data_IF_512929580825
#
_entry.id   IF_512929580825
#
_cell.length_a   1.000
_cell.length_b   1.000
_cell.length_c   1.000
_cell.angle_alpha   90.00
_cell.angle_beta   90.00
_cell.angle_gamma   90.00
#
_symmetry.space_group_name_H-M   'P 1'
#
loop_
_entity.id
_entity.type
_entity.pdbx_description
1 polymer ?
#
# COMPACT_ATOMS: atom_id res chain seq x y z
N UNK A 1 14.17 -17.91 -35.68
CA UNK A 1 12.60 -17.55 -36.17
C UNK A 1 12.86 -15.83 -35.52
N UNK A 2 12.93 -14.60 -35.96
CA UNK A 2 13.01 -13.58 -34.77
C UNK A 2 11.44 -13.56 -34.75
N UNK A 3 10.68 -13.07 -33.66
CA UNK A 3 9.73 -12.16 -33.23
C UNK A 3 9.94 -10.45 -33.23
N UNK A 4 8.86 -10.42 -34.40
CA UNK A 4 8.75 -8.95 -34.05
C UNK A 4 7.28 -8.32 -33.05
N UNK A 5 7.85 -7.14 -32.21
CA UNK A 5 6.49 -6.95 -31.65
C UNK A 5 6.12 -5.25 -32.00
N UNK A 6 5.01 -5.21 -32.26
CA UNK A 6 3.85 -4.34 -32.70
C UNK A 6 3.40 -3.70 -31.41
N UNK A 7 3.95 -2.18 -31.15
CA UNK A 7 3.17 -1.76 -30.28
C UNK A 7 1.73 -0.62 -30.44
N UNK A 8 0.40 -1.76 -29.98
CA UNK A 8 -0.76 -0.78 -30.32
C UNK A 8 -1.91 -0.68 -29.40
N UNK A 9 -1.71 0.71 -28.68
CA UNK A 9 -2.24 1.02 -27.13
C UNK A 9 -3.65 1.30 -27.70
N UNK A 10 -4.59 1.19 -28.76
CA UNK A 10 -6.08 1.22 -29.19
C UNK A 10 -6.04 -0.10 -29.66
N UNK A 11 -5.10 -1.49 -29.99
CA UNK A 11 -5.54 -2.75 -30.40
C UNK A 11 -4.73 -2.38 -31.64
N UNK A 12 -4.79 -3.27 -32.87
CA UNK A 12 -4.88 -3.30 -34.06
C UNK A 12 -5.64 -2.79 -35.06
N UNK A 13 -6.35 -1.65 -34.86
CA UNK A 13 -7.15 -0.87 -35.28
C UNK A 13 -6.29 0.10 -36.83
N UNK A 14 -5.57 0.13 -36.56
CA UNK A 14 -5.16 0.57 -38.06
C UNK A 14 -3.83 -0.10 -39.16
N UNK A 15 -4.54 -0.17 -40.23
CA UNK A 15 -4.18 -1.29 -41.32
C UNK A 15 -2.80 -0.79 -41.34
N UNK A 16 -1.94 0.58 -41.07
CA UNK A 16 -1.34 1.37 -41.60
C UNK A 16 0.24 0.74 -40.39
N UNK A 17 0.07 0.61 -39.25
CA UNK A 17 0.40 -0.04 -38.22
C UNK A 17 1.28 -0.96 -38.42
N UNK A 18 0.13 -2.42 -39.00
CA UNK A 18 0.36 -3.36 -39.64
C UNK A 18 0.83 -3.44 -40.48
N UNK A 19 0.93 -2.49 -42.16
CA UNK A 19 1.80 -2.73 -42.86
C UNK A 19 3.36 -2.36 -43.03
N UNK A 20 3.65 -1.54 -42.18
CA UNK A 20 4.63 -0.87 -41.70
C UNK A 20 5.36 -1.77 -40.73
N UNK A 21 4.77 -2.34 -40.28
CA UNK A 21 5.59 -3.38 -39.15
C UNK A 21 6.14 -4.36 -40.05
N UNK A 22 5.35 -5.16 -41.07
CA UNK A 22 5.58 -6.38 -41.70
C UNK A 22 6.22 -5.77 -43.13
N UNK A 23 6.63 -4.53 -43.39
CA UNK A 23 7.63 -3.84 -44.37
C UNK A 23 8.59 -3.36 -43.91
N UNK A 24 9.28 -3.10 -42.48
CA UNK A 24 10.26 -3.74 -41.33
C UNK A 24 10.74 -4.73 -41.11
N UNK A 25 10.07 -5.90 -40.93
CA UNK A 25 10.31 -7.05 -40.60
C UNK A 25 10.79 -7.55 -42.27
N UNK A 26 10.69 -7.34 -43.08
CA UNK A 26 10.91 -7.98 -44.39
C UNK A 26 12.65 -7.03 -44.78
N UNK A 27 12.72 -6.21 -44.22
CA UNK A 27 13.33 -5.34 -44.92
C UNK A 27 14.55 -5.47 -43.90
N UNK A 28 14.20 -5.31 -42.61
CA UNK A 28 15.76 -5.53 -41.29
C UNK A 28 15.17 -6.89 -40.47
N UNK A 29 16.65 -7.82 -41.21
CA UNK A 29 16.42 -9.07 -40.86
C UNK A 29 17.43 -8.88 -39.47
N UNK A 30 17.46 -7.98 -38.60
CA UNK A 30 18.88 -7.88 -37.75
C UNK A 30 18.45 -7.53 -36.25
N UNK A 31 17.37 -7.37 -35.98
CA UNK A 31 16.81 -7.54 -34.25
C UNK A 31 15.30 -8.05 -33.95
N UNK A 32 16.01 -9.18 -33.21
CA UNK A 32 14.40 -10.05 -32.60
C UNK A 32 14.27 -9.44 -31.30
N UNK A 33 14.57 -8.20 -31.64
CA UNK A 33 14.17 -7.19 -30.44
C UNK A 33 13.60 -6.05 -30.95
N UNK A 34 13.79 -5.43 -31.95
CA UNK A 34 13.07 -4.44 -32.20
C UNK A 34 11.88 -4.15 -32.11
N UNK A 35 11.24 -3.05 -31.79
CA UNK A 35 9.49 -3.45 -31.65
C UNK A 35 9.30 -1.85 -32.35
N UNK A 36 8.28 -2.19 -32.79
CA UNK A 36 7.79 -0.71 -33.54
C UNK A 36 7.10 -0.35 -33.18
N UNK A 37 6.83 0.94 -32.85
CA UNK A 37 6.08 2.09 -32.24
C UNK A 37 4.60 2.35 -32.87
N UNK A 38 3.66 2.95 -32.17
CA UNK A 38 2.75 3.08 -32.60
C UNK A 38 2.64 4.43 -33.61
N UNK A 39 3.79 5.40 -33.58
CA UNK A 39 4.09 6.31 -34.46
C UNK A 39 4.53 6.12 -35.60
N UNK A 40 4.99 4.59 -35.71
CA UNK A 40 6.08 4.30 -36.91
C UNK A 40 7.44 4.51 -36.49
N UNK A 41 8.12 4.84 -35.12
CA UNK A 41 9.34 4.57 -35.20
C UNK A 41 9.41 3.35 -34.45
N UNK A 42 10.86 2.76 -34.58
CA UNK A 42 11.46 1.35 -34.10
C UNK A 42 12.07 2.08 -33.06
N UNK A 43 12.19 1.23 -31.73
CA UNK A 43 13.23 0.92 -30.79
C UNK A 43 13.69 -0.18 -30.75
N UNK A 44 14.86 0.03 -30.94
CA UNK A 44 16.08 -0.91 -30.84
C UNK A 44 16.10 -1.29 -29.09
N UNK A 45 15.88 -2.33 -28.63
CA UNK A 45 16.54 -2.72 -27.28
C UNK A 45 17.25 -2.96 -27.68
N UNK A 46 19.19 -2.97 -26.88
CA UNK A 46 20.23 -3.33 -26.80
C UNK A 46 20.23 -3.89 -25.74
N UNK A 47 21.40 -5.21 -25.53
CA UNK A 47 21.49 -5.65 -24.64
C UNK A 47 22.35 -4.86 -23.85
N UNK A 48 22.79 -4.25 -22.46
CA UNK A 48 23.99 -3.59 -22.02
C UNK A 48 24.05 -2.12 -22.20
N UNK A 49 22.87 -1.61 -22.93
CA UNK A 49 23.16 -0.44 -23.07
C UNK A 49 22.16 0.01 -21.82
N UNK A 50 22.81 1.34 -21.23
CA UNK A 50 22.31 1.87 -20.04
C UNK A 50 21.14 2.37 -20.11
N UNK A 51 20.04 2.47 -19.60
CA UNK A 51 18.92 3.36 -19.53
C UNK A 51 18.36 3.78 -18.35
N UNK A 52 17.87 5.03 -18.47
CA UNK A 52 16.81 5.18 -17.40
C UNK A 52 15.50 4.96 -17.38
N UNK A 53 14.74 5.44 -16.05
CA UNK A 53 13.33 5.15 -16.15
C UNK A 53 12.87 5.28 -14.75
N UNK A 54 11.40 5.97 -14.60
CA UNK A 54 11.10 5.83 -13.52
C UNK A 54 10.05 4.98 -12.59
N UNK A 55 10.20 3.99 -11.78
CA UNK A 55 9.96 3.11 -10.86
C UNK A 55 8.03 3.81 -11.01
N UNK A 56 7.54 2.26 -11.87
CA UNK A 56 5.80 2.60 -11.79
C UNK A 56 5.13 2.03 -11.11
N UNK A 57 5.74 0.99 -10.74
CA UNK A 57 4.76 0.15 -9.86
C UNK A 57 5.70 -0.97 -9.08
N UNK A 58 5.64 -1.06 -7.27
CA UNK A 58 6.38 -1.68 -6.63
C UNK A 58 5.37 -2.94 -6.03
N UNK A 59 5.49 -4.25 -5.62
CA UNK A 59 4.88 -5.45 -4.82
C UNK A 59 6.18 -5.66 -4.57
N UNK A 60 6.18 -4.92 -2.72
CA UNK A 60 7.01 -5.21 -1.91
C UNK A 60 6.78 -6.52 -0.96
N UNK A 61 5.52 -7.56 -1.40
CA UNK A 61 5.60 -8.42 -0.16
C UNK A 61 5.70 -9.88 -1.67
N UNK A 62 5.56 -9.45 -2.88
CA UNK A 62 6.39 -10.72 -3.77
C UNK A 62 8.06 -9.82 -4.27
N UNK A 63 8.20 -8.58 -3.72
CA UNK A 63 9.43 -8.72 -4.16
C UNK A 63 9.90 -7.93 -5.62
N UNK A 64 9.20 -7.94 -6.43
CA UNK A 64 9.55 -7.33 -7.69
C UNK A 64 9.00 -5.97 -8.36
N UNK A 65 8.79 -5.07 -9.11
CA UNK A 65 8.68 -4.15 -9.71
C UNK A 65 8.63 -3.86 -10.88
N UNK A 66 8.19 -3.13 -11.71
CA UNK A 66 8.17 -2.64 -12.96
C UNK A 66 8.57 -1.14 -13.20
N UNK A 67 9.67 -0.70 -13.84
CA UNK A 67 10.39 0.60 -14.37
C UNK A 67 9.82 0.94 -15.88
N UNK A 68 8.74 2.21 -15.71
CA UNK A 68 8.89 3.05 -16.91
C UNK A 68 9.70 3.47 -17.42
N UNK A 69 10.26 3.20 -18.59
CA UNK A 69 11.42 3.86 -19.78
C UNK A 69 11.11 3.83 -20.78
N UNK A 70 12.00 5.09 -21.38
CA UNK A 70 12.13 5.53 -22.82
C UNK A 70 10.68 6.58 -23.06
N UNK A 71 10.55 7.51 -24.26
CA UNK A 71 9.65 8.55 -24.69
C UNK A 71 7.99 7.91 -24.49
N UNK A 72 8.34 6.79 -24.96
CA UNK A 72 6.78 5.97 -25.04
C UNK A 72 6.01 5.38 -23.93
N UNK A 73 4.95 5.99 -23.10
CA UNK A 73 4.43 5.25 -21.79
C UNK A 73 4.20 4.12 -22.23
N UNK A 74 5.03 2.73 -22.66
CA UNK A 74 3.81 1.86 -22.90
C UNK A 74 5.27 0.32 -22.74
N UNK A 75 6.31 0.40 -22.56
CA UNK A 75 7.27 -0.52 -22.03
C UNK A 75 8.05 -0.23 -20.73
N UNK A 76 7.29 -1.12 -20.02
CA UNK A 76 7.46 -1.07 -18.36
C UNK A 76 8.52 -2.36 -18.34
N UNK A 77 9.47 -2.07 -18.15
CA UNK A 77 10.81 -3.59 -17.59
C UNK A 77 10.18 -3.80 -15.81
N UNK A 78 10.65 -5.32 -16.34
CA UNK A 78 10.16 -6.04 -14.90
C UNK A 78 11.55 -5.78 -14.63
N UNK A 79 11.53 -5.96 -12.80
CA UNK A 79 12.94 -5.86 -12.14
C UNK A 79 12.54 -6.58 -11.25
N UNK A 80 13.43 -7.54 -10.32
CA UNK A 80 13.09 -8.11 -9.70
C UNK A 80 14.08 -7.61 -8.38
N UNK A 81 13.66 -7.81 -6.55
CA UNK A 81 14.54 -6.76 -6.06
C UNK A 81 16.01 -7.05 -5.61
N UNK A 82 16.39 -8.87 -6.27
CA UNK A 82 17.69 -9.26 -6.40
C UNK A 82 18.80 -8.57 -7.37
N UNK A 83 17.84 -7.70 -8.57
CA UNK A 83 18.75 -7.03 -9.21
C UNK A 83 18.94 -5.74 -8.44
N UNK A 84 18.73 -5.32 -7.16
CA UNK A 84 18.60 -4.09 -6.88
C UNK A 84 20.09 -4.03 -5.81
N UNK A 85 20.75 -2.71 -6.23
CA UNK A 85 22.71 -2.72 -5.57
C UNK A 85 22.00 -2.88 -3.97
N UNK A 86 23.23 -3.81 -3.65
CA UNK A 86 23.43 -3.94 -1.78
C UNK A 86 22.34 -4.32 -1.05
N UNK A 87 20.97 -4.52 -1.62
CA UNK A 87 20.00 -5.17 -1.14
C UNK A 87 19.60 -4.06 -0.62
N UNK A 88 19.13 -3.28 -0.88
CA UNK A 88 18.69 -1.91 -1.31
C UNK A 88 16.70 -2.19 -0.89
N UNK A 89 16.00 -2.14 0.17
CA UNK A 89 14.82 -2.91 -0.04
C UNK A 89 13.74 -1.31 -0.12
N UNK A 90 14.08 0.02 -0.08
CA UNK A 90 14.01 0.95 -0.01
C UNK A 90 13.58 1.89 -1.68
N UNK A 91 12.86 1.14 -2.72
CA UNK A 91 12.52 1.40 -3.77
C UNK A 91 10.89 1.93 -3.66
N UNK A 92 10.75 3.18 -4.03
CA UNK A 92 9.16 3.22 -4.31
C UNK A 92 8.88 3.78 -5.75
N UNK A 93 7.49 4.15 -5.90
CA UNK A 93 6.42 4.61 -7.05
C UNK A 93 7.28 6.27 -7.17
N UNK A 94 7.56 6.35 -8.38
CA UNK A 94 8.27 7.39 -8.56
C UNK A 94 9.96 7.79 -8.55
N UNK A 95 10.72 6.99 -7.79
CA UNK A 95 12.22 6.74 -8.08
C UNK A 95 12.54 6.32 -9.37
N UNK A 96 13.66 7.49 -9.88
CA UNK A 96 14.81 7.18 -10.61
C UNK A 96 15.21 6.28 -10.82
N UNK A 97 15.56 5.25 -11.81
CA UNK A 97 16.64 4.19 -11.32
C UNK A 97 17.17 4.54 -13.16
N UNK A 98 18.75 4.04 -13.27
CA UNK A 98 19.53 3.41 -14.07
C UNK A 98 19.87 2.16 -14.07
N UNK A 99 19.57 1.09 -15.19
CA UNK A 99 19.66 -0.19 -15.56
C UNK A 99 20.16 -0.68 -16.94
N UNK A 100 20.69 -1.54 -16.84
CA UNK A 100 20.91 -2.47 -18.37
C UNK A 100 19.40 -3.46 -18.43
N UNK A 101 19.16 -3.64 -19.33
CA UNK A 101 18.05 -4.50 -20.08
C UNK A 101 19.08 -5.93 -20.33
N UNK A 102 18.73 -7.06 -19.82
CA UNK A 102 19.08 -8.35 -20.13
C UNK A 102 17.82 -9.04 -20.52
N UNK A 103 18.06 -9.77 -22.09
CA UNK A 103 17.26 -10.78 -22.31
C UNK A 103 17.97 -11.99 -22.21
N UNK A 104 16.92 -12.64 -21.67
CA UNK A 104 16.47 -14.29 -21.32
C UNK A 104 16.41 -14.87 -22.48
N UNK A 105 17.40 -15.46 -23.17
CA UNK A 105 17.22 -16.25 -24.62
C UNK A 105 16.68 -17.29 -24.27
N UNK A 106 16.78 -18.10 -23.25
CA UNK A 106 15.70 -19.26 -22.88
C UNK A 106 14.22 -18.90 -22.49
N UNK A 107 13.84 -17.74 -21.92
CA UNK A 107 12.91 -17.52 -21.82
C UNK A 107 12.05 -16.78 -22.43
N UNK A 108 12.59 -15.89 -23.17
CA UNK A 108 11.90 -14.83 -23.93
C UNK A 108 11.62 -13.58 -23.87
N UNK A 109 11.76 -13.85 -21.87
CA UNK A 109 11.52 -12.27 -21.31
C UNK A 109 12.47 -11.43 -21.33
N UNK A 110 12.62 -9.87 -20.92
CA UNK A 110 13.28 -9.03 -20.49
C UNK A 110 13.06 -8.40 -19.31
N UNK A 111 14.85 -8.34 -18.39
CA UNK A 111 14.37 -7.86 -17.84
C UNK A 111 15.52 -7.10 -17.22
N UNK A 112 14.99 -5.90 -16.24
CA UNK A 112 15.98 -4.62 -16.07
C UNK A 112 17.05 -5.48 -14.39
N UNK A 113 18.41 -5.41 -15.00
CA UNK A 113 19.38 -5.44 -14.40
C UNK A 113 20.31 -4.52 -14.53
N UNK A 114 21.20 -4.69 -13.59
CA UNK A 114 22.89 -4.07 -13.00
C UNK A 114 21.92 -2.22 -12.29
N UNK A 115 21.06 -2.41 -11.81
CA UNK A 115 19.96 -1.70 -11.40
C UNK A 115 20.75 -0.48 -10.51
N UNK A 116 20.69 1.00 -10.72
CA UNK A 116 21.55 1.80 -9.91
C UNK A 116 20.07 2.89 -9.16
N UNK A 117 20.95 3.60 -8.53
CA UNK A 117 19.29 4.58 -7.81
C UNK A 117 19.94 5.98 -8.16
N UNK A 118 19.19 6.65 -9.41
CA UNK A 118 19.62 8.08 -10.14
C UNK A 118 19.18 9.09 -9.09
N UNK A 119 17.92 8.99 -8.45
CA UNK A 119 17.23 10.12 -7.95
C UNK A 119 16.60 9.70 -7.66
N UNK A 120 16.30 9.79 -5.87
CA UNK A 120 15.10 9.31 -5.23
C UNK A 120 14.44 10.42 -5.31
N UNK A 121 12.98 10.13 -5.37
CA UNK A 121 11.97 11.15 -4.80
C UNK A 121 12.16 11.94 -4.01
N UNK A 122 11.82 13.32 -3.71
CA UNK A 122 12.30 14.25 -2.64
C UNK A 122 10.99 13.71 -2.06
N UNK A 123 11.30 12.95 -0.79
CA UNK A 123 10.33 12.32 0.52
C UNK A 123 10.03 13.66 0.81
N UNK A 124 8.75 14.13 0.37
CA UNK A 124 7.66 14.86 0.66
C UNK A 124 7.15 14.07 2.38
N UNK A 125 7.72 13.67 2.76
CA UNK A 125 7.10 13.16 4.07
C UNK A 125 7.14 13.87 5.29
N UNK A 126 6.19 13.06 6.01
CA UNK A 126 5.43 13.68 7.17
C UNK A 126 6.01 12.83 8.28
N UNK A 127 6.77 13.00 9.23
CA UNK A 127 6.66 12.45 10.72
C UNK A 127 5.64 12.35 11.77
N UNK A 128 5.38 11.14 11.75
CA UNK A 128 4.03 10.93 12.45
C UNK A 128 4.05 9.69 13.57
N UNK A 129 3.14 9.97 14.54
CA UNK A 129 3.07 8.62 15.69
C UNK A 129 1.94 7.92 15.16
N UNK A 130 2.40 6.25 15.40
CA UNK A 130 1.04 5.32 14.78
C UNK A 130 0.92 4.11 15.95
N UNK A 131 0.12 3.68 16.14
CA UNK A 131 0.17 2.46 17.39
C UNK A 131 -0.87 1.52 16.34
N UNK A 132 -0.67 0.29 16.82
CA UNK A 132 -1.16 -0.85 16.39
C UNK A 132 -2.09 -1.68 16.91
N UNK A 133 -3.11 -2.01 16.21
CA UNK A 133 -4.43 -2.76 16.75
C UNK A 133 -4.69 -3.95 15.34
N UNK A 134 -5.18 -4.74 15.78
CA UNK A 134 -5.22 -6.64 15.31
C UNK A 134 -6.51 -6.05 14.57
N UNK A 135 -6.79 -7.22 13.76
CA UNK A 135 -8.36 -7.19 13.32
C UNK A 135 -8.71 -8.05 14.33
N UNK A 136 -10.51 -7.90 14.58
CA UNK A 136 -11.24 -7.11 13.81
C UNK A 136 -10.88 -5.19 14.03
N UNK A 137 -10.78 -5.22 15.35
CA UNK A 137 -10.91 -4.06 16.18
C UNK A 137 -10.36 -3.31 14.99
N UNK A 138 -9.08 -3.26 14.48
CA UNK A 138 -8.47 -2.35 14.06
C UNK A 138 -9.33 -1.95 12.61
N UNK A 139 -10.48 -2.78 12.07
CA UNK A 139 -11.42 -2.44 10.88
C UNK A 139 -12.49 -1.08 11.50
N UNK A 140 -12.94 -2.68 12.67
CA UNK A 140 -13.86 -1.74 13.86
C UNK A 140 -13.68 0.04 13.68
N UNK A 141 -12.52 0.67 14.26
CA UNK A 141 -11.92 1.61 14.35
C UNK A 141 -12.13 2.54 12.92
N UNK A 142 -11.25 1.96 12.00
CA UNK A 142 -11.27 2.74 11.16
C UNK A 142 -12.28 2.66 9.74
N UNK A 143 -13.84 1.61 10.24
CA UNK A 143 -14.92 2.36 9.97
C UNK A 143 -16.25 3.21 10.93
N UNK A 144 -15.27 3.45 12.05
CA UNK A 144 -16.00 4.40 12.51
C UNK A 144 -16.80 3.61 13.75
N UNK A 145 -17.08 2.40 13.89
CA UNK A 145 -17.85 1.91 14.99
C UNK A 145 -17.10 1.83 16.12
N UNK A 146 -15.83 1.80 17.04
CA UNK A 146 -15.24 1.72 17.83
C UNK A 146 -14.61 3.04 18.22
N UNK A 147 -15.21 3.71 18.72
CA UNK A 147 -15.15 4.86 19.07
C UNK A 147 -14.93 5.00 20.38
N UNK A 148 -14.33 4.15 21.23
CA UNK A 148 -13.77 4.10 22.47
C UNK A 148 -12.52 2.59 22.11
N UNK A 149 -11.42 2.85 22.40
CA UNK A 149 -10.29 2.65 22.87
C UNK A 149 -9.94 2.11 24.08
N UNK A 150 -9.85 0.85 24.19
CA UNK A 150 -9.69 0.61 26.17
C UNK A 150 -8.02 -0.14 25.92
N UNK A 151 -7.74 -0.06 27.74
CA UNK A 151 -5.78 -0.70 27.59
C UNK A 151 -5.87 -0.89 28.70
N UNK A 152 -5.32 -2.02 29.48
CA UNK A 152 -5.05 -1.91 30.83
C UNK A 152 -3.16 -0.67 31.14
N UNK A 153 -2.69 -0.87 30.12
CA UNK A 153 -1.65 0.23 29.89
C UNK A 153 -2.03 1.27 29.82
N UNK A 154 -0.77 2.20 29.82
CA UNK A 154 -0.57 3.84 29.72
C UNK A 154 -0.17 4.39 28.31
N UNK A 155 -0.55 3.53 27.00
CA UNK A 155 -0.28 4.15 26.06
C UNK A 155 -0.61 5.24 25.65
N UNK A 156 -1.97 5.66 25.66
CA UNK A 156 -2.39 6.99 25.15
C UNK A 156 -2.64 7.86 26.45
N UNK A 157 -1.96 7.56 27.62
CA UNK A 157 -1.91 8.81 28.47
C UNK A 157 -1.46 9.67 28.61
N UNK A 158 -0.36 9.43 28.05
CA UNK A 158 0.57 10.82 27.96
C UNK A 158 0.14 11.73 26.78
N UNK A 159 -0.75 11.75 25.57
CA UNK A 159 -0.94 12.31 24.77
C UNK A 159 -2.21 13.17 25.03
N UNK A 160 -1.96 14.38 24.79
CA UNK A 160 -2.53 14.83 25.33
C UNK A 160 -4.41 15.12 23.87
N UNK A 161 -5.43 15.58 24.60
CA UNK A 161 -6.77 15.46 23.40
C UNK A 161 -6.30 16.29 21.93
N UNK A 162 -6.95 15.62 21.00
CA UNK A 162 -6.35 16.33 20.20
C UNK A 162 -5.18 15.81 19.07
N UNK A 163 -4.02 14.81 19.80
CA UNK A 163 -3.33 14.49 19.00
C UNK A 163 -3.78 13.32 18.14
N UNK A 164 -3.39 13.58 17.35
CA UNK A 164 -3.28 12.67 15.73
C UNK A 164 -1.97 11.37 15.32
N UNK A 165 -2.44 10.36 15.44
CA UNK A 165 -1.95 9.37 15.21
C UNK A 165 -2.65 8.54 14.05
N UNK A 166 -1.58 7.71 13.55
CA UNK A 166 -1.92 6.81 12.67
C UNK A 166 -2.60 5.07 12.93
N UNK A 167 -3.32 4.41 12.39
CA UNK A 167 -3.88 3.38 12.87
C UNK A 167 -3.10 2.15 11.80
N UNK A 168 -2.26 1.45 12.44
CA UNK A 168 -1.78 0.60 11.37
C UNK A 168 -2.73 -0.76 12.17
N UNK A 169 -2.36 -2.18 10.97
CA UNK A 169 -3.00 -2.94 11.28
C UNK A 169 -1.95 -4.06 11.55
N UNK A 170 -1.96 -4.94 12.94
CA UNK A 170 -1.43 -5.82 13.29
C UNK A 170 -1.50 -7.14 12.34
N UNK A 171 -0.44 -7.87 12.44
CA UNK A 171 -0.23 -9.33 11.56
C UNK A 171 -1.29 -10.28 11.84
N UNK A 172 -1.40 -10.24 13.33
CA UNK A 172 -2.76 -10.80 14.15
C UNK A 172 -4.09 -10.62 13.56
N UNK A 173 -4.77 -12.19 13.75
CA UNK A 173 -6.19 -11.38 14.38
C UNK A 173 -6.36 -11.39 15.58
N UNK A 174 -7.00 -10.69 16.76
CA UNK A 174 -6.57 -10.53 17.89
C UNK A 174 -7.87 -11.74 18.25
N UNK A 175 -7.71 -12.60 19.18
CA UNK A 175 -8.51 -13.81 19.44
C UNK A 175 -9.31 -13.63 20.90
N UNK A 176 -10.39 -12.73 20.40
CA UNK A 176 -11.72 -12.61 21.24
C UNK A 176 -13.09 -13.70 21.44
N UNK A 177 -12.39 -15.06 20.22
CA UNK A 177 -13.66 -15.82 20.19
C UNK A 177 -15.28 -15.12 19.68
N UNK A 178 -14.63 -14.42 18.65
CA UNK A 178 -15.70 -13.47 18.07
C UNK A 178 -16.90 -12.65 19.02
N UNK A 179 -16.62 -12.68 20.41
CA UNK A 179 -17.17 -12.04 21.58
C UNK A 179 -17.43 -10.42 20.54
N UNK A 180 -16.58 -9.62 20.15
CA UNK A 180 -17.47 -8.82 19.50
C UNK A 180 -18.54 -8.53 19.07
N UNK A 181 -18.94 -9.69 18.21
CA UNK A 181 -20.12 -10.02 17.23
C UNK A 181 -21.20 -9.60 18.53
N UNK A 182 -21.43 -10.51 19.30
CA UNK A 182 -22.58 -10.61 20.57
C UNK A 182 -22.87 -9.10 20.60
N UNK A 183 -21.64 -8.24 21.02
CA UNK A 183 -21.69 -7.20 21.54
C UNK A 183 -22.55 -6.12 20.25
N UNK A 184 -21.91 -6.42 19.10
CA UNK A 184 -22.47 -5.74 17.82
C UNK A 184 -24.29 -5.66 17.72
N UNK A 185 -24.37 -7.31 17.71
CA UNK A 185 -25.81 -7.52 17.94
C UNK A 185 -26.77 -6.75 18.98
N UNK A 186 -26.09 -7.05 19.79
CA UNK A 186 -26.83 -6.05 21.32
C UNK A 186 -27.49 -4.44 20.97
N UNK A 187 -26.41 -4.19 19.60
CA UNK A 187 -26.74 -2.84 19.35
C UNK A 187 -27.93 -2.60 17.72
N UNK A 188 -28.18 -3.96 17.67
CA UNK A 188 -29.19 -4.02 16.89
C UNK A 188 -28.73 -4.26 15.21
N UNK A 189 -27.00 -4.02 14.94
CA UNK A 189 -26.67 -4.60 13.81
C UNK A 189 -26.73 -6.07 13.26
N UNK A 190 -27.16 -5.62 12.11
CA UNK A 190 -27.20 -7.23 11.37
C UNK A 190 -26.20 -7.81 10.38
N UNK A 191 -26.33 -8.43 10.41
CA UNK A 191 -25.13 -9.94 10.46
C UNK A 191 -24.17 -9.48 8.98
N UNK A 192 -24.82 -8.34 8.07
CA UNK A 192 -24.05 -7.76 6.84
C UNK A 192 -23.60 -6.72 7.51
N UNK A 193 -23.87 -6.08 8.07
CA UNK A 193 -23.74 -4.77 8.55
C UNK A 193 -22.17 -4.97 9.70
N UNK A 194 -22.19 -5.72 10.32
CA UNK A 194 -21.36 -6.71 11.32
C UNK A 194 -20.07 -6.87 10.24
N UNK A 195 -20.71 -7.71 9.16
CA UNK A 195 -19.58 -8.07 8.43
C UNK A 195 -18.87 -7.11 7.27
N UNK A 196 -19.62 -6.10 6.96
CA UNK A 196 -18.79 -4.80 6.35
C UNK A 196 -18.23 -4.05 7.19
N UNK A 197 -18.25 -3.66 8.37
CA UNK A 197 -17.53 -3.21 9.84
C UNK A 197 -16.03 -3.60 9.99
N UNK A 198 -16.37 -4.85 9.95
CA UNK A 198 -15.21 -6.25 10.37
C UNK A 198 -14.33 -5.95 9.27
N UNK A 199 -14.39 -5.60 8.38
CA UNK A 199 -13.29 -5.82 7.25
C UNK A 199 -12.94 -4.20 6.34
N UNK A 200 -11.62 -4.59 6.33
CA UNK A 200 -11.16 -3.12 5.63
C UNK A 200 -11.22 -3.35 4.28
N UNK A 201 -11.58 -2.15 3.72
CA UNK A 201 -11.79 -1.87 1.99
C UNK A 201 -10.34 -2.17 1.36
N UNK A 202 -10.82 -2.70 -0.03
CA UNK A 202 -9.79 -3.18 -0.79
C UNK A 202 -8.88 -1.86 -0.88
N UNK A 203 -7.44 -2.44 -1.04
CA UNK A 203 -6.58 -2.04 -0.65
C UNK A 203 -6.22 -1.38 0.40
N UNK A 204 -6.24 -1.92 1.44
CA UNK A 204 -5.87 -1.87 2.91
C UNK A 204 -5.50 -3.49 3.68
N UNK A 205 -4.42 -3.59 3.93
CA UNK A 205 -3.89 -4.62 4.63
C UNK A 205 -3.16 -4.65 5.78
N UNK A 206 -2.99 -5.87 6.43
CA UNK A 206 -2.06 -6.20 7.16
C UNK A 206 -0.74 -5.30 7.15
N UNK A 207 -0.09 -5.15 8.32
CA UNK A 207 1.22 -4.44 7.84
C UNK A 207 1.29 -3.22 7.34
N UNK A 208 -0.26 -2.13 6.98
CA UNK A 208 -0.46 -1.01 6.85
C UNK A 208 -0.78 -0.33 7.96
N UNK A 209 -0.09 0.84 7.96
CA UNK A 209 -1.11 2.09 8.04
C UNK A 209 -2.29 2.43 7.28
N UNK A 210 -3.28 2.28 8.06
CA UNK A 210 -4.77 2.22 7.18
C UNK A 210 -5.64 3.78 7.05
N UNK A 211 -5.58 4.28 9.10
CA UNK A 211 -5.76 5.51 8.69
C UNK A 211 -5.16 6.43 9.73
N UNK A 212 -6.16 8.09 9.91
CA UNK A 212 -5.28 9.02 10.87
C UNK A 212 -6.05 8.64 11.64
N UNK A 213 -6.49 8.91 13.25
CA UNK A 213 -7.37 8.67 14.07
C UNK A 213 -7.09 10.10 15.61
N UNK A 214 -7.50 11.43 15.20
CA UNK A 214 -7.35 11.77 16.31
C UNK A 214 -7.96 11.20 17.93
N UNK A 215 -7.06 11.16 18.44
CA UNK A 215 -7.60 11.11 19.98
C UNK A 215 -8.64 12.41 20.95
N UNK A 216 -9.52 11.50 21.76
CA UNK A 216 -10.10 12.61 22.34
C UNK A 216 -9.71 12.27 23.98
N UNK A 217 -10.67 12.42 24.95
CA UNK A 217 -9.98 12.21 26.14
C UNK A 217 -9.51 10.86 26.79
N UNK A 218 -8.84 10.24 27.65
CA UNK A 218 -8.22 9.38 28.26
C UNK A 218 -8.52 9.35 29.49
N UNK A 219 -9.15 8.73 29.89
CA UNK A 219 -9.87 8.16 31.45
C UNK A 219 -9.71 7.00 32.32
N UNK A 220 -9.48 7.19 33.42
CA UNK A 220 -10.07 5.25 33.86
C UNK A 220 -11.41 5.34 34.31
N UNK A 221 -11.62 4.05 34.04
CA UNK A 221 -12.90 3.20 34.35
C UNK A 221 -13.08 2.02 35.47
N UNK A 222 -14.13 1.99 35.96
CA UNK A 222 -14.42 1.02 36.61
C UNK A 222 -14.79 -0.15 36.18
N UNK A 223 -14.87 -1.21 36.75
CA UNK A 223 -15.70 -2.63 35.74
C UNK A 223 -17.13 -2.21 35.42
N UNK A 224 -17.97 -1.56 36.34
CA UNK A 224 -18.94 -1.44 36.62
C UNK A 224 -19.95 -0.09 35.25
N UNK A 225 -18.53 0.74 35.11
CA UNK A 225 -19.00 1.55 33.57
C UNK A 225 -18.76 0.48 32.32
N UNK A 226 -17.65 -0.21 32.45
CA UNK A 226 -17.15 -1.10 31.95
C UNK A 226 -18.33 -1.63 31.15
N UNK A 227 -19.08 -2.37 32.03
CA UNK A 227 -20.98 -3.54 31.75
C UNK A 227 -21.39 -2.15 31.57
N UNK A 228 -22.00 -1.12 31.55
CA UNK A 228 -22.86 -0.56 30.54
C UNK A 228 -22.96 -0.72 29.62
N UNK A 229 -24.43 -1.23 28.32
CA UNK A 229 -24.01 -1.43 27.28
C UNK A 229 -23.86 -0.51 26.16
N UNK A 230 -24.20 0.76 26.47
CA UNK A 230 -23.71 1.65 25.93
C UNK A 230 -21.84 2.06 25.64
N UNK A 231 -21.15 1.61 26.46
CA UNK A 231 -19.57 1.69 26.76
C UNK A 231 -19.52 0.17 26.12
N UNK A 232 -19.63 -1.13 26.16
CA UNK A 232 -19.70 -2.15 25.36
C UNK A 232 -19.77 -1.51 23.85
N UNK A 233 -20.79 -1.34 23.20
CA UNK A 233 -21.11 -0.93 21.97
C UNK A 233 -19.61 -0.02 21.81
N UNK A 234 -19.73 1.13 22.05
CA UNK A 234 -18.31 2.20 22.05
C UNK A 234 -17.36 1.10 21.77
N UNK A 235 -17.27 0.04 22.05
CA UNK A 235 -15.34 -0.31 22.32
C UNK A 235 -15.75 -1.74 22.02
N UNK A 236 -16.84 -2.43 20.95
CA UNK A 236 -16.80 -3.45 20.68
C UNK A 236 -16.38 -4.51 21.37
N UNK A 237 -16.66 -4.78 22.73
CA UNK A 237 -16.22 -5.93 23.36
C UNK A 237 -17.10 -5.66 25.29
N UNK A 238 -17.15 -6.78 25.83
CA UNK A 238 -17.67 -7.18 26.88
C UNK A 238 -16.95 -5.94 28.00
N UNK A 239 -17.66 -6.02 29.00
CA UNK A 239 -16.91 -5.09 30.28
C UNK A 239 -15.98 -5.77 30.59
N UNK A 240 -15.86 -6.95 31.08
CA UNK A 240 -14.89 -7.51 31.40
C UNK A 240 -13.52 -8.25 30.75
N UNK A 241 -13.88 -7.63 29.53
CA UNK A 241 -13.06 -8.22 28.23
C UNK A 241 -12.12 -6.80 27.88
N UNK A 242 -13.05 -5.48 28.51
CA UNK A 242 -12.10 -3.84 28.18
C UNK A 242 -11.15 -3.35 28.92
N UNK A 243 -10.46 -3.43 28.83
CA UNK A 243 -8.90 -2.17 29.35
C UNK A 243 -9.87 -1.56 30.57
N UNK A 244 -9.17 -1.01 31.81
CA UNK A 244 -9.10 0.01 32.50
C UNK A 244 -9.62 1.62 32.24
N UNK A 245 -8.51 1.94 31.56
CA UNK A 245 -8.34 3.08 30.46
C UNK A 245 -8.63 2.87 29.24
N UNK A 246 -9.93 4.23 29.28
CA UNK A 246 -10.57 4.48 28.15
C UNK A 246 -10.04 5.40 27.38
N UNK A 247 -9.69 5.46 26.27
CA UNK A 247 -9.57 6.85 25.16
C UNK A 247 -10.75 6.65 24.24
N UNK A 248 -10.81 8.05 24.14
CA UNK A 248 -12.35 8.43 23.00
C UNK A 248 -11.51 8.64 21.66
N UNK A 249 -12.57 8.04 21.00
CA UNK A 249 -11.73 8.42 19.08
C UNK A 249 -12.75 8.99 18.50
N UNK A 250 -11.99 10.62 18.93
CA UNK A 250 -13.15 11.64 18.48
C UNK A 250 -13.44 11.62 16.76
N UNK A 251 -12.43 11.45 15.62
CA UNK A 251 -12.56 11.31 14.64
C UNK A 251 -11.70 10.33 14.05
N UNK A 252 -12.14 10.03 13.12
CA UNK A 252 -11.32 9.16 12.15
C UNK A 252 -11.13 9.05 10.92
N UNK A 253 -10.23 9.09 9.77
CA UNK A 253 -10.33 9.09 8.34
C UNK A 253 -9.25 7.80 7.79
N UNK A 254 -9.82 7.19 6.46
CA UNK A 254 -9.22 6.22 5.90
C UNK A 254 -7.75 6.76 5.63
N UNK A 255 -6.86 6.80 5.34
CA UNK A 255 -5.55 7.35 4.33
C UNK A 255 -6.09 7.29 2.56
N UNK A 256 -5.42 8.34 2.15
CA UNK A 256 -6.09 7.92 0.76
C UNK A 256 -5.12 7.05 -0.31
N UNK A 257 -4.20 6.55 0.24
CA UNK A 257 -4.31 4.67 -0.06
C UNK A 257 -3.03 4.25 1.41
N UNK A 258 -3.04 2.75 1.69
CA UNK A 258 -2.54 2.68 2.92
C UNK A 258 -0.38 2.73 2.67
N UNK A 259 -0.43 2.80 3.79
CA UNK A 259 1.18 3.29 3.99
C UNK A 259 1.73 1.92 4.70
N UNK A 260 2.58 1.11 3.96
CA UNK A 260 3.57 0.08 4.41
C UNK A 260 4.17 0.28 5.84
N UNK A 261 4.29 0.06 6.83
CA UNK A 261 5.14 1.06 8.39
C UNK A 261 5.38 -0.80 9.32
N UNK A 262 6.50 -0.38 9.87
CA UNK A 262 6.79 -1.71 10.45
C UNK A 262 6.55 -1.30 11.73
N UNK A 263 5.65 -1.99 11.83
CA UNK A 263 4.70 -2.16 13.29
C UNK A 263 5.66 -2.44 14.67
N UNK A 264 5.44 -1.63 15.93
CA UNK A 264 6.06 -1.68 16.83
C UNK A 264 5.02 -2.00 17.69
N UNK A 265 5.86 -2.19 19.38
CA UNK A 265 4.94 -2.12 20.53
C UNK A 265 5.20 -0.76 20.91
N UNK A 266 3.97 -0.22 21.91
CA UNK A 266 3.77 0.46 21.75
C UNK A 266 3.08 2.26 20.35
N UNK A 267 3.23 3.17 20.91
CA UNK A 267 3.24 4.10 19.79
C UNK A 267 4.87 4.78 19.91
N UNK A 268 4.69 4.49 18.53
CA UNK A 268 5.92 4.60 17.40
C UNK A 268 5.68 5.72 16.28
N UNK A 269 7.17 6.20 15.94
CA UNK A 269 7.53 7.00 14.68
C UNK A 269 7.40 6.31 13.63
N UNK A 270 6.96 6.84 12.58
CA UNK A 270 6.85 6.80 10.86
C UNK A 270 6.94 7.89 10.44
N UNK A 271 7.84 7.37 9.25
CA UNK A 271 7.87 8.57 8.22
C UNK A 271 6.41 8.33 7.13
N UNK A 272 5.95 8.72 6.67
CA UNK A 272 5.12 8.72 5.32
C UNK A 272 4.72 9.44 4.45
N UNK A 273 4.46 9.62 3.11
CA UNK A 273 4.67 10.39 2.45
C UNK A 273 3.72 11.39 3.08
N UNK A 274 3.51 12.77 2.39
CA UNK A 274 2.59 13.77 2.78
C UNK A 274 1.29 13.12 1.68
N UNK A 275 1.11 13.19 0.66
CA UNK A 275 0.13 12.23 -0.19
C UNK A 275 -1.14 11.26 0.57
N UNK A 276 -0.64 10.49 1.25
CA UNK A 276 -1.16 9.57 1.97
C UNK A 276 -2.42 10.01 2.50
N UNK A 277 -2.13 11.39 3.43
CA UNK A 277 -2.75 12.37 4.50
C UNK A 277 -4.05 12.48 3.84
N UNK A 278 -5.28 12.48 4.36
CA UNK A 278 -6.19 12.79 4.29
C UNK A 278 -6.87 14.54 4.65
N UNK A 279 -7.31 15.30 3.61
CA UNK A 279 -7.20 16.82 3.27
C UNK A 279 -7.71 16.98 5.24
N UNK A 280 -6.88 17.99 5.46
CA UNK A 280 -7.52 18.89 6.77
C UNK A 280 -7.08 18.25 8.19
N UNK A 281 -5.96 16.65 7.98
CA UNK A 281 -5.91 16.00 8.79
C UNK A 281 -4.01 16.84 8.98
N UNK A 282 -3.76 17.30 8.58
CA UNK A 282 -2.05 17.72 8.52
C UNK A 282 -2.14 19.54 9.66
#
# INVERSE_FOLDING_TARGET
MGVMSVHCPRGLIDKWIWTNALEKYKNNKKSAYAIVESDGSVTEIKSDEQYTGIIKMVNMKKRFGFIQYGNSKTKDIFFHFSSLPGGCNNVEEGDELSFTIDHDTKNGKSAANKIELISQRPQDTVNMRAFSMNLPFAALLANGYKTLETRNGTMFTTYPEGTKMLLHVGQRLYPDGERHIDVMKSGDLTDDEIKDLKFLPKGFEKGMAVAIVELGKTYETTLKDRCNPDFQRKVGAFGEDSGMRATEIKRVAYLKKGAWVSGKGGVFKVDVDRDVIPDGWL
#
